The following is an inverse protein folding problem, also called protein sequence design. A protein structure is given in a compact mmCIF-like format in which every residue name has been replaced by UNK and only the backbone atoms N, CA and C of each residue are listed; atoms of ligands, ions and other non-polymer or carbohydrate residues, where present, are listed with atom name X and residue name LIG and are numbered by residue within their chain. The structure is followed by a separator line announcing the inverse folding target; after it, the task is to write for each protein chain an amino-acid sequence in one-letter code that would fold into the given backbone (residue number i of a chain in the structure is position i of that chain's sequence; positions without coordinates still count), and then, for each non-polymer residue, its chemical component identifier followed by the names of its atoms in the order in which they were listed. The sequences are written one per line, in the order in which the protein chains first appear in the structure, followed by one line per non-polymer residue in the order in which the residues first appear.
data_IF_566388965218
#
_entry.id   IF_566388965218
#
_cell.length_a   1.000
_cell.length_b   1.000
_cell.length_c   1.000
_cell.angle_alpha   90.00
_cell.angle_beta   90.00
_cell.angle_gamma   90.00
#
_symmetry.space_group_name_H-M   'P 1'
#
loop_
_entity.id
_entity.type
_entity.pdbx_description
1 polymer ?
#
# COMPACT_ATOMS: atom_id res chain seq x y z
N UNK A 1 5.62 -1.24 2.16
CA UNK A 1 6.24 -2.69 2.98
C UNK A 1 7.21 -3.14 2.04
N UNK A 2 8.44 -3.51 3.04
CA UNK A 2 9.26 -4.48 2.25
C UNK A 2 10.07 -4.57 4.15
N UNK A 3 11.10 -5.81 3.48
CA UNK A 3 11.85 -6.69 4.79
C UNK A 3 12.79 -5.27 5.25
N UNK A 4 13.00 -4.57 4.13
CA UNK A 4 13.69 -3.13 5.26
C UNK A 4 13.01 -2.59 6.21
N UNK A 5 11.38 -2.55 6.01
CA UNK A 5 10.41 -2.01 6.64
C UNK A 5 9.65 -1.11 6.35
N UNK A 6 8.70 -0.44 7.01
CA UNK A 6 7.56 0.15 6.26
C UNK A 6 8.03 1.44 5.30
N UNK A 7 7.91 1.68 4.16
CA UNK A 7 7.78 2.95 3.07
C UNK A 7 6.57 3.73 3.92
N UNK A 8 6.62 5.09 2.85
CA UNK A 8 6.18 6.14 3.71
C UNK A 8 4.51 5.84 3.77
N UNK A 9 4.12 6.32 4.62
CA UNK A 9 2.37 6.23 4.19
C UNK A 9 1.89 7.51 3.94
N UNK A 10 1.64 7.77 3.45
CA UNK A 10 0.38 8.23 2.73
C UNK A 10 -1.02 8.70 3.18
N UNK A 11 -1.77 10.23 3.28
CA UNK A 11 -3.41 9.98 3.24
C UNK A 11 -4.03 10.16 1.63
N UNK A 12 -4.12 9.56 1.55
CA UNK A 12 -5.27 9.13 0.00
C UNK A 12 -6.47 10.16 0.07
N UNK A 13 -6.95 10.55 -0.69
CA UNK A 13 -8.61 10.60 -1.08
C UNK A 13 -9.74 9.33 -0.58
N UNK A 14 -10.97 10.19 0.45
CA UNK A 14 -11.83 9.10 0.76
C UNK A 14 -12.39 8.00 -0.87
N UNK A 15 -11.95 8.48 -1.69
CA UNK A 15 -12.47 7.61 -2.89
C UNK A 15 -11.38 7.85 -4.42
N UNK A 16 -10.22 7.18 -3.36
CA UNK A 16 -9.14 7.00 -4.68
C UNK A 16 -9.48 6.83 -5.86
N UNK A 17 -8.80 7.92 -7.16
CA UNK A 17 -9.00 7.16 -8.96
C UNK A 17 -8.02 6.43 -9.08
N UNK A 18 -7.94 5.86 -10.10
CA UNK A 18 -7.33 5.41 -11.25
C UNK A 18 -5.83 6.23 -11.04
N UNK A 19 -5.87 7.72 -11.65
CA UNK A 19 -5.19 8.71 -12.12
C UNK A 19 -4.17 8.79 -10.26
N UNK A 20 -5.12 9.51 -9.37
CA UNK A 20 -4.53 9.21 -7.95
C UNK A 20 -3.60 8.26 -7.94
N UNK A 21 -3.82 6.93 -7.66
CA UNK A 21 -2.85 5.69 -7.56
C UNK A 21 -1.73 5.85 -8.24
N UNK A 22 -1.83 6.20 -9.69
CA UNK A 22 -0.60 6.31 -10.62
C UNK A 22 0.35 7.38 -9.98
N UNK A 23 -0.52 8.25 -9.57
CA UNK A 23 0.79 9.43 -8.83
C UNK A 23 1.38 9.04 -7.92
N UNK A 24 0.58 8.14 -7.10
CA UNK A 24 1.32 7.39 -5.90
C UNK A 24 1.93 7.06 -6.06
N UNK A 25 1.55 5.61 -7.27
CA UNK A 25 2.85 5.09 -7.60
C UNK A 25 4.27 5.52 -8.21
N UNK A 26 4.26 6.62 -8.69
CA UNK A 26 5.22 7.64 -9.75
C UNK A 26 5.87 8.47 -8.92
N UNK A 27 5.46 9.00 -7.46
CA UNK A 27 5.41 10.29 -6.92
C UNK A 27 6.32 9.87 -5.41
N UNK A 28 5.78 8.31 -5.23
CA UNK A 28 6.07 8.12 -3.57
C UNK A 28 6.54 6.93 -3.55
N UNK A 29 5.90 5.64 -4.27
CA UNK A 29 6.59 4.51 -4.29
C UNK A 29 8.12 4.44 -5.16
N UNK A 30 8.37 5.06 -6.36
CA UNK A 30 9.30 4.97 -6.99
C UNK A 30 10.46 5.58 -6.09
N UNK A 31 10.38 6.68 -5.53
CA UNK A 31 11.58 7.04 -4.88
C UNK A 31 11.82 6.58 -3.60
N UNK A 32 10.97 5.97 -2.77
CA UNK A 32 10.90 5.24 -2.23
C UNK A 32 11.78 4.26 -2.17
N UNK A 33 11.58 3.15 -3.32
CA UNK A 33 11.92 2.20 -3.16
C UNK A 33 13.85 2.34 -3.91
N UNK A 34 13.87 3.63 -4.77
CA UNK A 34 15.32 3.94 -4.88
C UNK A 34 15.71 4.45 -3.94
N UNK A 35 15.52 5.08 -2.77
CA UNK A 35 16.06 5.95 -1.18
C UNK A 35 16.18 4.54 0.05
N UNK A 36 15.48 3.36 -0.70
CA UNK A 36 15.56 2.28 0.23
C UNK A 36 16.56 1.38 -0.13
N UNK A 37 16.75 1.08 -1.72
CA UNK A 37 17.42 -0.02 -2.07
C UNK A 37 17.93 0.65 -3.61
N UNK A 38 19.09 1.66 -3.20
CA UNK A 38 20.21 2.50 -4.25
C UNK A 38 20.55 1.23 -5.40
N UNK A 39 20.03 1.59 -6.63
CA UNK A 39 20.75 0.84 -7.56
C UNK A 39 19.64 -0.90 -8.19
N UNK A 40 18.28 -0.72 -7.31
CA UNK A 40 18.00 -1.59 -7.28
C UNK A 40 17.12 -2.36 -8.85
N UNK A 41 17.48 -3.28 -9.90
CA UNK A 41 17.68 -2.74 -11.00
C UNK A 41 15.50 -3.62 -11.57
N UNK A 42 15.10 -4.45 -10.66
CA UNK A 42 14.28 -4.97 -10.46
C UNK A 42 13.62 -5.74 -9.33
N UNK A 43 12.39 -5.33 -8.70
CA UNK A 43 11.38 -5.97 -7.80
C UNK A 43 10.06 -6.18 -8.28
N UNK A 44 9.89 -7.31 -6.99
CA UNK A 44 8.99 -7.05 -6.96
C UNK A 44 7.11 -6.60 -6.12
N UNK A 45 6.23 -6.54 -6.88
CA UNK A 45 5.33 -5.75 -6.43
C UNK A 45 3.90 -6.21 -5.67
N UNK A 46 3.61 -5.91 -4.82
CA UNK A 46 1.99 -6.59 -3.85
C UNK A 46 1.20 -5.60 -3.94
N UNK A 47 0.02 -5.38 -4.93
CA UNK A 47 -1.14 -4.75 -4.35
C UNK A 47 -2.66 -5.38 -4.01
N UNK A 48 -3.56 -4.95 -3.56
CA UNK A 48 -4.40 -5.62 -3.79
C UNK A 48 -5.61 -5.83 -4.94
N UNK A 49 -6.47 -6.61 -5.26
CA UNK A 49 -7.52 -6.69 -6.84
C UNK A 49 -8.69 -5.50 -6.88
N UNK A 50 -8.26 -4.77 -6.10
CA UNK A 50 -9.27 -3.17 -5.98
C UNK A 50 -9.32 -2.44 -7.86
N UNK A 51 -10.48 -2.36 -7.76
CA UNK A 51 -10.90 -1.91 -9.19
C UNK A 51 -10.20 -0.76 -9.84
N UNK A 52 -9.73 0.16 -8.90
CA UNK A 52 -8.69 1.12 -8.98
C UNK A 52 -7.54 0.11 -9.07
N UNK A 53 -7.11 -0.38 -8.63
CA UNK A 53 -5.74 -1.26 -8.58
C UNK A 53 -5.35 -2.08 -10.08
N UNK A 54 -6.71 -2.48 -10.80
CA UNK A 54 -7.06 -2.57 -11.84
C UNK A 54 -7.36 -2.46 -13.30
N UNK A 55 -7.65 -0.85 -12.87
CA UNK A 55 -7.76 -0.41 -13.95
C UNK A 55 -7.03 -0.41 -15.17
N UNK A 56 -7.69 0.10 -16.16
CA UNK A 56 -6.78 -0.52 -17.58
C UNK A 56 -5.48 0.65 -17.90
N UNK A 57 -5.19 1.85 -17.04
CA UNK A 57 -4.14 3.01 -16.98
C UNK A 57 -3.03 2.00 -16.25
N UNK A 58 -3.36 1.59 -14.88
CA UNK A 58 -2.79 1.14 -14.02
C UNK A 58 -2.18 -0.07 -14.65
N UNK A 59 -2.67 -0.85 -15.66
CA UNK A 59 -1.96 -2.28 -15.69
C UNK A 59 -1.11 -1.82 -17.13
N UNK A 60 -1.66 -0.93 -17.92
CA UNK A 60 -1.07 -0.05 -18.69
C UNK A 60 0.91 0.42 -18.44
N UNK A 61 0.35 0.73 -17.14
CA UNK A 61 1.42 1.68 -16.61
C UNK A 61 2.73 0.60 -16.14
N UNK A 62 2.37 -0.31 -15.59
CA UNK A 62 3.01 -1.50 -15.18
C UNK A 62 3.31 -2.35 -16.38
N UNK A 63 2.90 -2.80 -17.21
CA UNK A 63 3.15 -3.11 -18.65
C UNK A 63 4.05 -2.48 -18.95
N UNK A 64 4.34 -1.52 -19.15
CA UNK A 64 5.65 -0.38 -19.64
C UNK A 64 6.70 -0.37 -18.94
N UNK A 65 6.75 -0.88 -17.52
CA UNK A 65 8.10 -1.30 -16.63
C UNK A 65 8.22 -2.59 -16.79
N UNK A 66 9.26 -2.83 -17.24
CA UNK A 66 9.27 -4.73 -17.49
C UNK A 66 10.49 -5.17 -15.94
N UNK A 67 10.52 -3.75 -15.27
CA UNK A 67 11.24 -4.10 -14.06
C UNK A 67 10.64 -3.96 -12.92
N UNK A 68 9.29 -3.95 -13.08
CA UNK A 68 7.93 -3.83 -12.33
C UNK A 68 7.58 -5.52 -12.02
N UNK A 69 7.90 -6.44 -11.41
CA UNK A 69 6.71 -7.78 -11.83
C UNK A 69 5.72 -7.23 -10.48
N UNK A 70 4.56 -7.25 -10.86
CA UNK A 70 3.40 -7.82 -10.57
C UNK A 70 2.77 -9.11 -10.15
N UNK A 71 2.41 -9.27 -8.50
CA UNK A 71 2.09 -10.46 -8.53
C UNK A 71 0.50 -10.65 -8.78
N UNK A 72 0.13 -11.33 -9.24
CA UNK A 72 -1.52 -11.37 -9.43
C UNK A 72 -1.96 -12.24 -8.13
N UNK A 73 -2.56 -11.93 -7.41
CA UNK A 73 -3.31 -12.63 -6.40
C UNK A 73 -4.64 -13.12 -6.82
N UNK A 74 -5.17 -14.14 -5.75
CA UNK A 74 -6.10 -14.50 -6.45
C UNK A 74 -7.04 -13.56 -5.35
N UNK A 75 -8.66 -14.04 -6.09
CA UNK A 75 -9.64 -12.79 -5.07
C UNK A 75 -9.80 -13.31 -4.14
N UNK A 76 -9.73 -14.58 -3.94
CA UNK A 76 -10.27 -15.69 -2.39
C UNK A 76 -9.26 -15.68 -1.11
N UNK A 77 -7.90 -14.89 -1.13
CA UNK A 77 -6.88 -14.92 -0.55
C UNK A 77 -7.35 -13.86 0.20
N UNK A 78 -7.77 -12.82 1.04
CA UNK A 78 -7.48 -11.89 1.60
C UNK A 78 -6.80 -11.47 2.65
N UNK A 79 -6.65 -12.59 2.94
CA UNK A 79 -5.91 -13.33 4.58
C UNK A 79 -4.33 -13.02 3.87
N UNK A 80 -4.00 -13.26 2.92
CA UNK A 80 -2.56 -13.68 2.65
C UNK A 80 -1.56 -12.23 2.14
N UNK A 81 -2.49 -10.73 2.62
CA UNK A 81 -1.80 -9.47 2.29
C UNK A 81 -1.31 -9.17 3.36
N UNK A 82 0.41 -9.39 3.26
CA UNK A 82 1.37 -8.55 4.63
C UNK A 82 1.07 -7.45 5.17
N UNK A 83 0.47 -6.79 4.27
CA UNK A 83 0.16 -4.90 5.06
C UNK A 83 -0.88 -5.11 6.06
N UNK A 84 -1.60 -5.99 5.94
CA UNK A 84 -2.73 -6.88 6.92
C UNK A 84 -2.53 -6.57 8.62
N UNK A 85 -1.06 -7.31 8.58
CA UNK A 85 -0.34 -7.45 9.68
C UNK A 85 0.32 -5.92 10.12
N UNK A 86 0.54 -5.52 9.42
CA UNK A 86 0.95 -4.26 9.56
C UNK A 86 -0.11 -3.01 10.22
N UNK A 87 -1.02 -3.23 9.43
CA UNK A 87 -2.32 -2.48 10.06
C UNK A 87 -2.55 -2.73 11.09
N UNK A 88 -2.63 -3.93 11.66
CA UNK A 88 -3.07 -4.95 13.14
C UNK A 88 -2.16 -4.09 14.70
N UNK A 89 -0.72 -4.15 13.56
CA UNK A 89 0.33 -3.34 14.46
C UNK A 89 -0.21 -1.63 14.97
N UNK A 90 -0.12 -1.20 13.70
CA UNK A 90 -0.53 0.57 14.07
C UNK A 90 -1.96 0.28 14.17
N UNK A 91 -2.89 -0.61 14.56
CA UNK A 91 -3.94 -0.14 15.54
C UNK A 91 -3.98 -0.58 16.41
N UNK A 92 -3.42 -1.67 17.10
CA UNK A 92 -2.75 -1.58 18.40
C UNK A 92 -2.27 -0.80 19.03
N UNK A 93 -1.31 -0.13 18.27
CA UNK A 93 -0.58 1.28 18.96
C UNK A 93 -1.13 2.43 19.24
N UNK A 94 -2.36 2.59 18.20
CA UNK A 94 -2.94 3.47 18.52
C UNK A 94 -4.26 3.49 19.58
N UNK A 95 -4.45 2.49 19.87
CA UNK A 95 -5.63 1.92 20.72
C UNK A 95 -5.00 2.18 22.40
N UNK A 96 -3.70 2.27 22.10
CA UNK A 96 -2.55 2.00 23.46
C UNK A 96 -2.59 3.44 23.76
N UNK A 97 -2.35 4.49 22.82
CA UNK A 97 -2.46 5.87 23.03
C UNK A 97 -3.55 6.41 23.36
N UNK A 98 -4.78 5.70 22.74
CA UNK A 98 -6.11 6.53 22.99
C UNK A 98 -6.77 5.95 24.44
N UNK A 99 -6.53 5.18 25.13
CA UNK A 99 -6.71 4.56 26.34
C UNK A 99 -6.64 5.09 27.52
N UNK A 100 -6.52 6.50 27.45
CA UNK A 100 -6.20 7.70 27.99
C UNK A 100 -7.67 8.49 28.36
N UNK A 101 -8.78 8.10 27.29
CA UNK A 101 -9.71 8.67 26.78
C UNK A 101 -11.13 8.41 27.07
N UNK A 102 -11.63 7.28 28.10
CA UNK A 102 -12.55 7.08 28.48
C UNK A 102 -14.12 7.70 28.27
N UNK A 103 -14.02 8.19 27.33
CA UNK A 103 -15.47 8.51 26.49
C UNK A 103 -16.45 7.71 26.65
N UNK A 104 -17.10 8.42 28.15
CA UNK A 104 -18.59 7.81 28.57
C UNK A 104 -19.85 7.94 27.81
N UNK A 105 -19.92 6.96 27.00
CA UNK A 105 -21.11 7.22 26.12
C UNK A 105 -22.40 7.22 27.53
N UNK A 106 -23.00 8.33 27.00
CA UNK A 106 -24.60 8.67 28.14
C UNK A 106 -25.15 7.76 27.26
N UNK A 107 -26.22 7.78 27.87
CA UNK A 107 -27.62 6.98 27.05
C UNK A 107 -28.52 7.92 26.47
#
# INVERSE_FOLDING_TARGET
MSSAGPGELIRTSPRMTAAEYLDILQDVLLPSVEAIYPGLHQFTFVHDNSAVHKARMVSKWFRKRRWIEVIDWSPKSPDQNPIKNSWVAVVREWNNVDGGHHVRSRE
#
